data_IF_959505206410
#
_entry.id   IF_959505206410
#
_cell.length_a   1.000
_cell.length_b   1.000
_cell.length_c   1.000
_cell.angle_alpha   90.00
_cell.angle_beta   90.00
_cell.angle_gamma   90.00
#
_symmetry.space_group_name_H-M   'P 1'
#
loop_
_entity.id
_entity.type
_entity.pdbx_description
1 polymer ?
#
# COMPACT_ATOMS: atom_id res chain seq x y z
N UNK A 1 1.96 6.45 30.63
CA UNK A 1 2.32 5.03 30.29
C UNK A 1 2.63 5.16 29.29
N UNK A 2 3.53 4.90 28.43
CA UNK A 2 4.25 5.00 27.14
C UNK A 2 3.54 4.23 26.00
N UNK A 3 3.04 4.25 25.14
CA UNK A 3 2.51 3.79 23.68
C UNK A 3 3.28 4.12 22.84
N UNK A 4 4.10 3.24 22.47
CA UNK A 4 5.25 3.36 21.77
C UNK A 4 4.79 2.18 20.66
N UNK A 5 3.41 1.64 20.77
CA UNK A 5 2.70 0.89 19.16
C UNK A 5 1.76 1.45 18.59
N UNK A 6 1.33 1.25 17.06
CA UNK A 6 0.56 1.61 16.62
C UNK A 6 0.30 0.25 15.41
N UNK A 7 -0.98 0.75 14.67
CA UNK A 7 -1.38 0.14 14.05
C UNK A 7 -1.03 -0.06 12.38
N UNK A 8 -0.65 -0.99 11.68
CA UNK A 8 -0.29 -0.99 10.08
C UNK A 8 -1.24 -1.78 9.51
N UNK A 9 -1.60 -1.91 8.36
CA UNK A 9 -2.63 -2.55 7.16
C UNK A 9 -1.57 -3.32 6.67
N UNK A 10 -1.69 -4.62 6.60
CA UNK A 10 -1.01 -5.22 5.21
C UNK A 10 -2.12 -4.82 3.76
N UNK A 11 -1.14 -5.01 3.24
CA UNK A 11 -1.89 -4.42 1.70
C UNK A 11 -1.60 -5.22 0.33
N UNK A 12 -2.57 -5.93 -0.25
CA UNK A 12 -2.07 -6.13 -1.56
C UNK A 12 -2.91 -4.76 -2.61
N UNK A 13 -1.77 -5.20 -3.48
CA UNK A 13 -2.11 -4.27 -5.02
C UNK A 13 -3.20 -5.27 -5.83
N UNK A 14 -3.89 -4.96 -6.41
CA UNK A 14 -4.13 -5.85 -6.88
C UNK A 14 -4.73 -5.89 -8.31
N UNK A 15 -4.14 -6.43 -9.59
CA UNK A 15 -4.83 -6.39 -10.90
C UNK A 15 -6.32 -6.53 -11.03
N UNK A 16 -7.71 -5.77 -11.14
CA UNK A 16 -8.46 -5.96 -10.86
C UNK A 16 -9.44 -5.73 -12.35
N UNK A 17 -8.82 -5.17 -13.29
CA UNK A 17 -9.54 -5.56 -15.01
C UNK A 17 -8.78 -4.69 -15.42
N UNK A 18 -8.67 -5.28 -16.83
CA UNK A 18 -7.99 -4.45 -18.30
C UNK A 18 -8.78 -4.41 -18.87
N UNK A 19 -8.74 -2.72 -19.16
CA UNK A 19 -9.95 -2.27 -19.95
C UNK A 19 -9.50 -2.14 -21.39
N UNK A 20 -8.31 -1.68 -21.43
CA UNK A 20 -7.41 -1.68 -22.58
C UNK A 20 -6.59 -2.77 -23.13
N UNK A 21 -5.36 -2.41 -23.60
CA UNK A 21 -3.86 -3.20 -24.02
C UNK A 21 -3.07 -3.31 -23.08
N UNK A 22 -2.50 -3.82 -22.39
CA UNK A 22 -1.44 -3.85 -21.14
C UNK A 22 -0.49 -4.66 -22.35
N UNK A 23 0.80 -4.02 -22.47
CA UNK A 23 2.09 -4.73 -23.23
C UNK A 23 2.86 -5.02 -22.27
N UNK A 24 2.87 -5.05 -21.28
CA UNK A 24 3.63 -5.39 -20.33
C UNK A 24 3.02 -7.32 -19.52
N UNK A 25 2.19 -7.33 -20.54
CA UNK A 25 1.28 -9.09 -20.07
C UNK A 25 0.45 -8.89 -18.56
N UNK A 26 0.59 -8.17 -18.18
CA UNK A 26 -0.18 -8.02 -16.98
C UNK A 26 -2.05 -9.08 -17.28
N UNK A 27 -2.49 -9.80 -15.95
CA UNK A 27 -3.47 -10.66 -15.93
C UNK A 27 -4.32 -9.93 -14.76
N UNK A 28 -5.74 -10.13 -14.86
CA UNK A 28 -6.31 -9.77 -13.53
C UNK A 28 -5.72 -11.10 -12.39
N UNK A 29 -6.28 -10.43 -11.46
CA UNK A 29 -5.25 -10.89 -10.07
C UNK A 29 -3.75 -11.21 -9.91
N UNK A 30 -2.90 -10.89 -10.88
CA UNK A 30 -1.77 -10.27 -10.70
C UNK A 30 -1.42 -9.14 -9.31
N UNK A 31 -1.03 -9.65 -8.34
CA UNK A 31 -0.29 -9.02 -7.43
C UNK A 31 0.40 -8.63 -6.40
N UNK A 32 0.93 -7.60 -5.91
CA UNK A 32 2.07 -6.83 -5.19
C UNK A 32 1.79 -7.30 -3.83
N UNK A 33 2.61 -7.59 -2.90
CA UNK A 33 1.93 -7.40 -0.93
C UNK A 33 3.17 -6.35 -0.61
N UNK A 34 2.18 -6.04 0.38
CA UNK A 34 3.28 -4.87 1.06
C UNK A 34 2.96 -5.17 2.56
N UNK A 35 3.55 -5.60 3.17
CA UNK A 35 3.82 -5.98 4.67
C UNK A 35 4.98 -5.10 5.70
N UNK A 36 4.53 -4.50 6.50
CA UNK A 36 5.29 -3.38 6.90
C UNK A 36 6.09 -2.64 5.82
N UNK A 37 7.18 -2.41 5.57
CA UNK A 37 8.07 -1.38 4.95
C UNK A 37 8.44 -2.62 3.67
N UNK A 38 8.26 -3.69 3.19
CA UNK A 38 8.31 -3.90 2.29
C UNK A 38 7.62 -4.75 1.07
N UNK A 39 7.73 -4.56 0.35
CA UNK A 39 7.59 -5.58 -0.97
C UNK A 39 7.62 -6.35 -1.31
N UNK A 40 6.75 -8.09 -1.59
CA UNK A 40 6.95 -8.69 -2.01
C UNK A 40 5.79 -9.03 -3.13
N UNK A 41 6.49 -9.94 -4.11
CA UNK A 41 5.81 -11.23 -5.10
C UNK A 41 4.91 -12.20 -4.65
N UNK A 42 4.48 -12.82 -5.54
CA UNK A 42 4.15 -14.52 -5.67
C UNK A 42 5.48 -14.79 -5.89
N UNK A 43 6.08 -16.35 -5.23
CA UNK A 43 6.37 -17.20 -6.26
C UNK A 43 6.84 -17.08 -7.69
N UNK A 44 7.78 -16.39 -8.13
CA UNK A 44 7.77 -16.82 -9.90
C UNK A 44 6.72 -15.85 -10.63
N UNK A 45 6.53 -14.74 -9.91
CA UNK A 45 5.84 -13.33 -10.41
C UNK A 45 6.25 -12.23 -10.38
N UNK A 46 5.82 -11.54 -11.65
CA UNK A 46 6.59 -10.19 -11.83
C UNK A 46 5.24 -9.28 -11.95
N UNK A 47 5.67 -7.78 -11.83
CA UNK A 47 4.91 -7.16 -12.36
C UNK A 47 5.20 -5.54 -12.58
N UNK A 48 4.36 -4.83 -13.89
CA UNK A 48 5.01 -3.95 -14.40
C UNK A 48 5.24 -2.68 -13.23
N UNK A 49 6.59 -2.32 -13.81
CA UNK A 49 6.23 -1.18 -12.94
C UNK A 49 5.78 0.53 -13.06
N UNK A 50 5.31 0.16 -14.21
CA UNK A 50 4.75 1.83 -14.70
C UNK A 50 3.68 1.50 -13.83
N UNK A 51 2.42 0.65 -13.56
CA UNK A 51 1.82 0.42 -13.15
C UNK A 51 1.57 0.64 -11.49
N UNK A 52 3.05 -0.26 -10.97
CA UNK A 52 3.21 -0.09 -9.50
C UNK A 52 3.63 1.28 -9.22
N UNK A 53 4.38 1.81 -9.80
CA UNK A 53 4.59 3.46 -9.77
C UNK A 53 3.75 4.26 -9.25
N UNK A 54 2.53 4.02 -10.29
CA UNK A 54 1.31 5.26 -10.06
C UNK A 54 0.61 4.82 -8.48
N UNK A 55 0.64 3.35 -8.24
CA UNK A 55 0.24 3.13 -6.67
C UNK A 55 1.18 3.51 -5.38
N UNK A 56 2.50 3.35 -5.62
CA UNK A 56 3.38 3.32 -5.04
C UNK A 56 3.06 4.85 -3.62
N UNK A 57 2.77 5.91 -4.09
CA UNK A 57 2.55 7.08 -3.36
C UNK A 57 0.83 7.12 -2.68
N UNK A 58 0.38 6.30 -2.75
CA UNK A 58 -0.81 5.65 -2.12
C UNK A 58 -0.14 4.69 -1.19
N UNK A 59 -0.14 3.90 -1.37
CA UNK A 59 0.73 2.67 -0.52
C UNK A 59 0.62 2.84 0.90
N UNK A 60 1.51 3.69 1.11
CA UNK A 60 2.10 4.15 2.92
C UNK A 60 0.45 4.50 3.37
N UNK A 61 0.15 5.46 2.93
CA UNK A 61 -1.05 6.29 3.40
C UNK A 61 -2.60 4.98 3.54
N UNK A 62 -2.49 4.46 2.98
CA UNK A 62 -3.25 2.67 2.93
C UNK A 62 -3.00 2.32 4.34
N UNK A 63 -1.67 2.08 4.71
CA UNK A 63 -1.57 1.41 5.87
C UNK A 63 -1.96 2.18 7.01
N UNK A 64 -2.33 3.03 6.93
CA UNK A 64 -2.54 3.49 8.18
C UNK A 64 -4.26 4.13 8.31
N UNK A 65 -4.86 4.29 9.44
CA UNK A 65 -5.86 4.87 9.61
C UNK A 65 -5.94 6.18 9.11
N UNK A 66 -7.00 6.65 8.62
CA UNK A 66 -7.18 7.86 7.92
C UNK A 66 -8.38 8.34 8.43
N UNK A 67 -9.25 9.41 8.11
CA UNK A 67 -10.43 9.88 8.73
C UNK A 67 -11.46 9.52 7.59
N UNK A 68 -12.17 8.88 8.06
CA UNK A 68 -13.19 8.04 7.41
C UNK A 68 -13.73 8.97 6.30
N UNK A 69 -13.94 10.31 6.44
CA UNK A 69 -14.10 10.91 5.17
C UNK A 69 -13.24 11.12 4.33
N UNK A 70 -12.20 11.30 4.20
CA UNK A 70 -10.76 11.07 3.37
C UNK A 70 -11.24 10.05 2.34
N UNK A 71 -10.91 10.88 0.84
CA UNK A 71 -10.68 9.89 0.03
C UNK A 71 -9.82 8.92 -0.01
N UNK A 72 -8.73 8.73 0.54
CA UNK A 72 -8.11 7.76 1.17
C UNK A 72 -8.57 7.04 1.54
N UNK A 73 -9.64 6.49 2.76
CA UNK A 73 -10.35 5.52 2.66
C UNK A 73 -11.46 5.20 2.20
N UNK A 74 -12.14 6.10 1.05
CA UNK A 74 -12.94 5.68 0.36
C UNK A 74 -12.65 5.06 -0.71
N UNK A 75 -11.53 5.53 -1.68
CA UNK A 75 -11.10 5.52 -2.71
C UNK A 75 -10.18 3.82 -2.45
N UNK A 76 -10.61 3.32 -3.23
CA UNK A 76 -9.52 2.17 -3.88
C UNK A 76 -8.58 1.70 -4.86
N UNK A 77 -8.75 2.17 -5.80
CA UNK A 77 -8.57 1.92 -7.12
C UNK A 77 -7.69 2.91 -7.58
N UNK A 78 -6.35 2.74 -8.36
CA UNK A 78 -5.06 3.02 -9.07
C UNK A 78 -5.73 2.38 -10.35
N UNK A 79 -5.22 3.96 -11.46
CA UNK A 79 -4.84 3.14 -13.02
C UNK A 79 -3.79 3.29 -13.15
N UNK A 80 -3.49 2.41 -14.60
CA UNK A 80 -1.45 2.81 -15.06
C UNK A 80 -1.83 3.77 -15.80
N UNK A 81 -0.83 4.95 -15.86
CA UNK A 81 -0.77 5.92 -16.44
C UNK A 81 -0.77 5.66 -17.91
N UNK A 82 -0.58 4.79 -18.29
CA UNK A 82 -0.69 4.77 -19.97
C UNK A 82 -2.50 4.69 -20.15
N UNK A 83 -2.82 5.63 -20.66
CA UNK A 83 -4.82 5.58 -20.87
C UNK A 83 -5.17 4.82 -22.30
N UNK A 84 -3.78 4.44 -22.67
CA UNK A 84 -4.04 3.02 -23.97
C UNK A 84 -4.12 1.67 -23.25
N UNK A 85 -3.80 1.60 -22.09
CA UNK A 85 -3.42 0.58 -21.43
C UNK A 85 -4.90 0.19 -20.43
N UNK A 86 -5.21 0.77 -19.52
CA UNK A 86 -6.88 1.43 -18.74
C UNK A 86 -6.26 -0.08 -17.99
N UNK A 87 -5.36 -0.18 -17.32
CA UNK A 87 -5.53 -1.55 -16.32
C UNK A 87 -5.30 -0.77 -14.69
N UNK A 88 -6.30 -0.90 -14.22
CA UNK A 88 -7.03 -0.88 -13.33
C UNK A 88 -6.70 -1.82 -12.11
N UNK A 89 -6.11 -1.12 -10.85
CA UNK A 89 -5.54 -1.69 -9.75
C UNK A 89 -7.00 -1.35 -8.62
N UNK A 90 -7.08 -2.25 -7.46
CA UNK A 90 -7.47 -2.35 -6.32
C UNK A 90 -6.61 -2.48 -5.29
N UNK A 91 -6.21 -1.49 -4.71
CA UNK A 91 -5.56 -1.42 -2.80
C UNK A 91 -6.47 -2.45 -2.14
N UNK A 92 -6.36 -3.66 -1.43
CA UNK A 92 -7.08 -4.18 -0.71
C UNK A 92 -6.17 -3.91 0.94
N UNK A 93 -6.73 -3.64 1.81
CA UNK A 93 -6.64 -3.85 3.50
C UNK A 93 -7.01 -5.45 3.79
N UNK A 94 -5.73 -6.22 4.17
CA UNK A 94 -6.24 -7.75 4.05
C UNK A 94 -5.75 -8.29 5.62
N UNK A 95 -5.16 -7.50 6.57
CA UNK A 95 -4.75 -8.00 7.54
C UNK A 95 -4.19 -6.36 8.32
N UNK A 96 -4.32 -6.96 9.67
CA UNK A 96 -3.28 -5.84 10.77
C UNK A 96 -2.32 -6.10 11.50
N UNK A 97 -1.29 -5.14 11.51
CA UNK A 97 0.08 -5.61 12.38
C UNK A 97 0.30 -4.68 13.69
N UNK A 98 0.46 -4.70 14.44
CA UNK A 98 0.67 -3.82 15.71
C UNK A 98 2.20 -4.29 15.38
N UNK A 99 3.02 -2.62 15.32
CA UNK A 99 4.35 -2.32 15.21
C UNK A 99 4.36 -1.18 16.71
N UNK A 100 5.78 -1.82 17.02
CA UNK A 100 6.86 -1.06 17.75
C UNK A 100 7.62 0.35 17.00
N UNK A 101 7.53 1.42 18.07
CA UNK A 101 8.49 2.58 17.52
C UNK A 101 9.79 2.07 17.07
N UNK A 102 10.37 1.25 17.82
CA UNK A 102 12.00 0.62 18.20
C UNK A 102 12.06 -0.23 17.06
N UNK A 103 10.97 -1.03 16.37
CA UNK A 103 11.10 -1.99 15.24
C UNK A 103 10.97 -1.26 13.98
N UNK A 104 10.94 0.00 13.34
CA UNK A 104 10.50 0.86 12.42
C UNK A 104 11.68 2.30 12.21
N UNK A 105 12.24 2.53 13.40
CA UNK A 105 12.60 3.69 13.70
C UNK A 105 13.97 3.08 14.15
N UNK A 106 15.06 3.99 13.52
CA UNK A 106 16.41 3.86 14.39
C UNK A 106 16.57 5.16 15.05
N UNK A 107 15.36 5.93 15.40
CA UNK A 107 15.76 7.10 16.48
C UNK A 107 14.91 7.02 17.70
N UNK A 108 15.35 6.57 18.55
CA UNK A 108 14.83 6.09 19.92
C UNK A 108 13.07 6.65 19.95
N UNK A 109 12.17 6.22 20.43
CA UNK A 109 11.24 6.73 20.88
C UNK A 109 11.20 7.59 22.25
N UNK A 110 10.63 8.75 22.23
CA UNK A 110 10.65 9.88 22.98
C UNK A 110 9.22 10.66 23.31
N UNK A 111 8.60 9.73 24.65
CA UNK A 111 7.42 9.90 25.09
C UNK A 111 6.94 11.55 25.19
N UNK A 112 7.72 12.40 25.72
CA UNK A 112 7.90 14.14 26.30
C UNK A 112 7.52 14.73 24.96
N UNK A 113 8.23 14.27 23.81
CA UNK A 113 8.56 14.81 22.38
C UNK A 113 6.65 14.75 21.80
N UNK A 114 6.54 13.29 21.71
CA UNK A 114 5.53 13.06 21.52
C UNK A 114 3.95 13.67 22.16
N UNK A 115 4.28 13.83 23.11
CA UNK A 115 3.39 14.59 24.01
C UNK A 115 3.15 15.68 23.76
N UNK A 116 4.32 16.61 23.47
CA UNK A 116 4.40 18.25 23.19
C UNK A 116 3.90 18.36 22.06
N UNK A 117 3.22 17.73 20.78
CA UNK A 117 3.10 18.01 19.41
C UNK A 117 1.79 17.52 19.41
#
# INVERSE_FOLDING_TARGET
MTNDRFELYDLELVVEAIEGNCTCAMKTGDKVFLRGGKFSLPPGADFCIYALQAAIPLLPAKQRHNHPADWMETDARVTCPDPACRLIMRIDRVATRTVRHDDVSAIPWDEAQAEGD
#
